data_IF_494386221414
#
_entry.id   IF_494386221414
#
_cell.length_a   1.000
_cell.length_b   1.000
_cell.length_c   1.000
_cell.angle_alpha   90.00
_cell.angle_beta   90.00
_cell.angle_gamma   90.00
#
_symmetry.space_group_name_H-M   'P 1'
#
loop_
_entity.id
_entity.type
_entity.pdbx_description
1 polymer ?
#
# COMPACT_ATOMS: atom_id res chain seq x y z
N UNK A 1 -3.12 -7.15 7.23
CA UNK A 1 -4.09 -7.13 5.97
C UNK A 1 -4.06 -8.30 5.07
N UNK A 2 -3.05 -8.48 3.96
CA UNK A 2 -2.88 -9.37 3.23
C UNK A 2 -3.19 -10.71 3.24
N UNK A 3 -3.14 -11.51 4.49
CA UNK A 3 -3.40 -12.41 5.49
C UNK A 3 -5.12 -12.51 5.57
N UNK A 4 -5.45 -11.17 6.01
CA UNK A 4 -6.91 -11.39 5.99
C UNK A 4 -7.61 -11.48 4.46
N UNK A 5 -7.39 -10.75 3.36
CA UNK A 5 -7.49 -11.19 1.88
C UNK A 5 -7.23 -12.91 1.68
N UNK A 6 -5.93 -13.30 1.63
CA UNK A 6 -5.66 -14.59 1.60
C UNK A 6 -7.44 -15.13 2.52
N UNK A 7 -7.04 -15.80 3.79
CA UNK A 7 -7.69 -16.65 4.67
C UNK A 7 -9.23 -16.43 4.38
N UNK A 8 -9.83 -15.41 3.87
CA UNK A 8 -11.13 -15.28 3.01
C UNK A 8 -11.47 -15.11 1.56
N UNK A 9 -10.01 -15.91 1.11
CA UNK A 9 -10.14 -16.38 -0.30
C UNK A 9 -10.52 -15.08 -1.28
N UNK A 10 -10.29 -13.69 -0.68
CA UNK A 10 -10.02 -12.40 -1.48
C UNK A 10 -8.91 -12.37 -2.54
N UNK A 11 -8.29 -13.49 -2.82
CA UNK A 11 -6.82 -13.02 -3.71
C UNK A 11 -7.20 -14.28 -4.49
N UNK A 12 -6.60 -13.99 -6.10
CA UNK A 12 -6.20 -14.93 -6.82
C UNK A 12 -5.77 -15.74 -6.30
N UNK A 13 -5.72 -17.58 -6.70
CA UNK A 13 -5.32 -18.46 -5.90
C UNK A 13 -3.74 -18.51 -6.10
N UNK A 14 -3.20 -18.46 -7.38
CA UNK A 14 -1.88 -18.18 -7.47
C UNK A 14 -1.38 -16.76 -7.08
N UNK A 15 -1.41 -16.52 -6.07
CA UNK A 15 -1.08 -15.45 -5.57
C UNK A 15 0.19 -15.69 -5.13
N UNK A 16 1.49 -15.00 -5.32
CA UNK A 16 3.02 -15.34 -4.34
C UNK A 16 2.82 -13.57 -3.39
N UNK A 17 4.08 -13.87 -2.39
CA UNK A 17 4.30 -12.97 -1.68
C UNK A 17 5.95 -12.84 -1.68
N UNK A 18 6.48 -11.45 -2.02
CA UNK A 18 7.75 -11.27 -2.15
C UNK A 18 7.99 -10.03 -0.76
N UNK A 19 8.77 -10.60 0.42
CA UNK A 19 9.26 -9.74 1.51
C UNK A 19 10.66 -8.91 0.96
N UNK A 20 10.80 -7.66 0.80
CA UNK A 20 12.01 -6.97 0.21
C UNK A 20 12.40 -5.90 1.17
N UNK A 21 13.41 -5.90 1.94
CA UNK A 21 14.10 -4.61 2.75
C UNK A 21 15.79 -5.10 2.59
N UNK A 22 16.62 -4.41 3.60
CA UNK A 22 17.92 -3.93 3.79
C UNK A 22 18.43 -5.18 4.83
N UNK A 23 17.18 -5.58 5.68
CA UNK A 23 18.05 -6.39 6.89
C UNK A 23 17.96 -7.48 6.04
N UNK A 24 19.13 -8.64 6.59
CA UNK A 24 18.94 -10.07 5.85
C UNK A 24 18.37 -10.99 7.31
N UNK A 25 17.22 -11.32 6.85
CA UNK A 25 16.11 -11.90 7.72
C UNK A 25 15.50 -12.97 6.91
N UNK A 26 15.17 -14.53 7.62
CA UNK A 26 14.83 -15.76 6.69
C UNK A 26 12.92 -15.50 6.70
N UNK A 27 12.64 -16.34 5.70
CA UNK A 27 11.10 -15.84 6.28
C UNK A 27 10.35 -16.50 7.53
N UNK A 28 11.34 -17.29 7.87
CA UNK A 28 10.71 -18.19 9.34
C UNK A 28 11.03 -16.71 10.31
N UNK A 29 11.92 -16.14 10.37
CA UNK A 29 12.04 -14.72 11.45
C UNK A 29 10.29 -13.88 11.14
N UNK A 30 10.49 -12.98 9.90
CA UNK A 30 9.43 -12.48 9.52
C UNK A 30 8.03 -13.24 9.93
N UNK A 31 7.91 -14.69 9.92
CA UNK A 31 6.64 -15.22 10.49
C UNK A 31 6.56 -15.32 11.59
N UNK A 32 7.30 -15.31 12.70
CA UNK A 32 7.28 -15.46 13.77
C UNK A 32 7.09 -14.04 14.56
N UNK A 33 8.16 -13.07 14.00
CA UNK A 33 7.74 -10.89 14.39
C UNK A 33 6.37 -10.62 13.78
N UNK A 34 5.73 -11.90 12.67
CA UNK A 34 4.19 -11.22 12.24
C UNK A 34 3.06 -11.93 13.01
N UNK A 35 3.01 -13.52 13.46
CA UNK A 35 2.34 -14.27 14.18
C UNK A 35 1.11 -13.28 14.93
N UNK A 36 1.91 -12.60 16.01
CA UNK A 36 0.94 -11.80 17.12
C UNK A 36 0.12 -10.89 16.36
N UNK A 37 0.10 -10.74 15.05
CA UNK A 37 -0.74 -9.15 14.19
C UNK A 37 -1.95 -10.13 13.55
N UNK A 38 -1.50 -11.66 13.05
CA UNK A 38 -2.42 -12.06 12.50
C UNK A 38 -3.35 -12.49 13.14
N UNK A 39 -3.45 -12.78 14.04
CA UNK A 39 -5.11 -13.01 14.66
C UNK A 39 -5.72 -14.65 14.11
N UNK A 40 -4.67 -15.69 13.95
CA UNK A 40 -4.86 -16.75 13.50
C UNK A 40 -6.21 -17.49 14.41
N UNK A 41 -7.17 -17.71 13.79
CA UNK A 41 -8.49 -18.44 15.04
C UNK A 41 -7.92 -20.07 14.93
N UNK A 42 -8.60 -20.83 15.74
CA UNK A 42 -8.74 -22.29 15.73
C UNK A 42 -9.24 -22.63 14.27
N UNK A 43 -8.74 -23.41 13.57
CA UNK A 43 -8.48 -24.30 12.29
C UNK A 43 -8.07 -23.57 11.38
N UNK A 44 -7.70 -22.33 11.34
CA UNK A 44 -6.87 -21.44 10.23
C UNK A 44 -5.78 -21.86 9.97
N UNK A 45 -5.15 -23.07 10.80
CA UNK A 45 -3.61 -23.39 11.22
C UNK A 45 -3.37 -23.79 9.55
N UNK A 46 -4.34 -24.77 9.26
CA UNK A 46 -3.36 -25.49 7.42
C UNK A 46 -3.17 -24.24 6.35
N UNK A 47 -4.26 -23.57 6.65
CA UNK A 47 -4.19 -22.07 5.60
C UNK A 47 -3.05 -21.11 6.06
N UNK A 48 -3.00 -20.98 7.27
CA UNK A 48 -1.73 -19.92 8.18
C UNK A 48 -0.39 -20.82 6.84
N UNK A 49 -0.29 -21.90 7.17
CA UNK A 49 1.03 -22.64 6.83
C UNK A 49 1.20 -22.46 5.19
N UNK A 50 -0.07 -22.74 4.87
CA UNK A 50 0.19 -22.09 3.01
C UNK A 50 0.14 -20.68 2.75
N UNK A 51 -0.32 -20.06 3.52
CA UNK A 51 -0.13 -18.38 3.06
C UNK A 51 1.69 -18.81 3.42
N UNK A 52 2.18 -19.37 4.33
CA UNK A 52 3.89 -18.90 4.64
C UNK A 52 4.10 -19.79 3.29
N UNK A 53 4.13 -20.74 2.97
CA UNK A 53 4.75 -21.38 1.97
C UNK A 53 4.70 -20.28 0.42
N UNK A 54 3.64 -19.53 0.63
CA UNK A 54 3.53 -18.74 -0.35
C UNK A 54 4.35 -17.49 -0.68
N UNK A 55 4.70 -17.19 0.76
CA UNK A 55 5.79 -16.32 0.69
C UNK A 55 7.16 -16.20 0.89
N UNK A 56 7.99 -15.25 0.10
CA UNK A 56 9.12 -15.48 0.09
C UNK A 56 10.07 -14.23 0.65
N UNK A 57 11.34 -13.85 1.06
CA UNK A 57 11.98 -13.33 1.19
C UNK A 57 13.47 -12.70 0.77
N UNK A 58 13.86 -11.58 0.25
CA UNK A 58 15.08 -11.09 -0.23
C UNK A 58 15.51 -9.90 0.40
N UNK A 59 16.48 -10.34 0.92
CA UNK A 59 17.53 -9.26 1.50
C UNK A 59 18.19 -8.12 0.07
N UNK A 60 17.89 -6.78 -0.07
CA UNK A 60 18.39 -5.99 -0.78
C UNK A 60 18.54 -4.58 -0.46
N UNK A 61 19.58 -3.34 -1.09
CA UNK A 61 19.28 -2.27 -1.27
C UNK A 61 18.33 -1.24 -1.47
N UNK A 62 17.87 -0.40 -1.30
CA UNK A 62 16.93 0.47 -2.17
C UNK A 62 17.49 1.23 -3.47
N UNK A 63 18.68 1.26 -3.30
CA UNK A 63 19.49 2.30 -4.30
C UNK A 63 19.83 1.58 -5.35
N UNK A 64 20.52 0.19 -5.28
CA UNK A 64 21.37 -0.19 -6.00
C UNK A 64 20.47 -1.09 -7.27
N UNK A 65 20.18 -0.97 -8.15
CA UNK A 65 20.12 -1.33 -9.58
C UNK A 65 20.03 -2.97 -9.11
N UNK A 66 21.12 -3.12 -9.64
CA UNK A 66 21.78 -5.08 -9.08
C UNK A 66 21.07 -5.82 -8.09
N UNK A 67 20.17 -5.14 -7.03
CA UNK A 67 19.30 -6.06 -6.19
C UNK A 67 18.45 -5.75 -6.74
N UNK A 68 17.78 -5.25 -7.26
CA UNK A 68 16.14 -4.86 -8.09
C UNK A 68 16.32 -6.14 -9.69
N UNK A 69 17.44 -6.15 -10.14
CA UNK A 69 17.96 -7.80 -10.82
C UNK A 69 17.59 -8.68 -10.29
N UNK A 70 18.00 -8.94 -9.03
CA UNK A 70 17.94 -9.81 -8.38
C UNK A 70 16.22 -10.19 -8.02
N UNK A 71 15.76 -8.99 -7.41
CA UNK A 71 14.42 -9.11 -6.87
C UNK A 71 13.55 -9.79 -8.07
N UNK A 72 14.33 -9.06 -9.33
CA UNK A 72 13.09 -9.49 -10.50
C UNK A 72 13.34 -11.14 -11.02
N UNK A 73 14.69 -11.50 -10.59
CA UNK A 73 14.87 -12.98 -11.19
C UNK A 73 13.80 -13.63 -9.82
N UNK A 74 14.29 -13.68 -8.60
CA UNK A 74 12.90 -14.24 -7.50
C UNK A 74 11.50 -14.13 -8.07
N UNK A 75 11.06 -13.09 -8.36
CA UNK A 75 9.58 -12.71 -8.90
C UNK A 75 9.42 -13.37 -9.99
N UNK A 76 10.67 -13.55 -10.89
CA UNK A 76 10.33 -14.03 -12.51
C UNK A 76 9.89 -16.12 -12.41
N UNK A 77 10.66 -16.42 -11.27
CA UNK A 77 10.81 -17.98 -10.95
C UNK A 77 9.35 -18.09 -11.03
N UNK A 78 8.14 -17.61 -10.48
CA UNK A 78 6.41 -17.63 -10.14
C UNK A 78 6.00 -17.57 -11.46
N UNK A 79 5.89 -16.75 -12.80
CA UNK A 79 5.64 -15.86 -13.26
C UNK A 79 5.68 -17.09 -14.53
N UNK A 80 5.03 -18.52 -14.07
CA UNK A 80 4.98 -19.90 -15.60
C UNK A 80 4.14 -19.22 -16.56
N UNK A 81 2.88 -18.38 -15.77
CA UNK A 81 1.51 -18.39 -16.59
C UNK A 81 2.08 -17.50 -18.07
N UNK A 82 0.81 -17.32 -18.51
CA UNK A 82 0.97 -16.81 -19.59
C UNK A 82 0.35 -15.23 -19.31
N UNK A 83 -0.36 -14.75 -18.34
CA UNK A 83 0.14 -13.41 -17.48
C UNK A 83 0.40 -13.51 -15.99
N UNK A 84 0.89 -12.06 -16.23
CA UNK A 84 2.19 -11.89 -14.77
C UNK A 84 2.15 -11.03 -14.03
N UNK A 85 1.32 -10.58 -13.20
CA UNK A 85 0.72 -9.13 -12.36
C UNK A 85 1.01 -9.03 -11.09
N UNK A 86 1.96 -7.87 -11.38
CA UNK A 86 2.85 -7.25 -10.08
C UNK A 86 2.10 -6.11 -9.25
N UNK A 87 2.58 -6.22 -8.04
CA UNK A 87 2.16 -4.66 -7.54
C UNK A 87 2.92 -5.02 -6.39
N UNK A 88 3.82 -3.12 -6.29
CA UNK A 88 4.80 -2.84 -5.47
C UNK A 88 4.32 -1.97 -4.45
N UNK A 89 4.19 -3.19 -2.99
CA UNK A 89 3.83 -1.27 -1.91
C UNK A 89 4.49 -1.13 -1.13
N UNK A 90 4.91 0.31 -1.03
CA UNK A 90 6.13 0.92 -0.50
C UNK A 90 6.11 1.44 1.04
N UNK A 91 5.98 -0.01 1.59
CA UNK A 91 6.10 0.52 3.07
C UNK A 91 7.45 0.77 3.31
N UNK A 92 7.92 1.90 3.03
CA UNK A 92 9.65 2.19 2.94
C UNK A 92 9.27 4.33 3.29
N UNK A 93 10.15 4.57 3.90
CA UNK A 93 9.88 6.51 3.82
C UNK A 93 10.40 7.08 3.11
N UNK A 94 9.54 7.99 2.81
CA UNK A 94 9.78 8.90 1.68
C UNK A 94 10.90 9.20 0.98
N UNK A 95 11.96 9.41 1.76
CA UNK A 95 13.29 9.48 1.43
C UNK A 95 14.25 8.71 0.59
N UNK A 96 13.52 7.24 0.22
CA UNK A 96 14.17 6.34 -0.41
C UNK A 96 12.97 6.28 -2.12
N UNK A 97 11.96 6.93 -1.48
CA UNK A 97 10.62 6.82 -2.99
C UNK A 97 11.55 7.21 -4.32
N UNK A 98 12.02 7.84 -4.68
CA UNK A 98 12.47 8.13 -5.80
C UNK A 98 13.13 7.07 -6.20
N UNK A 99 14.18 6.27 -5.37
CA UNK A 99 14.92 5.33 -5.50
C UNK A 99 14.73 3.80 -6.21
N UNK A 100 13.86 3.89 -5.25
CA UNK A 100 12.66 2.67 -5.00
C UNK A 100 12.03 2.42 -6.83
N UNK A 101 11.11 3.28 -6.86
CA UNK A 101 10.44 4.21 -7.70
C UNK A 101 11.33 3.70 -9.46
N UNK A 102 12.07 4.27 -9.24
CA UNK A 102 13.17 4.13 -10.46
C UNK A 102 13.86 2.92 -10.73
N UNK A 103 14.43 2.29 -9.55
CA UNK A 103 15.16 0.95 -9.91
C UNK A 103 13.51 -0.30 -10.17
N UNK A 104 12.02 0.33 -9.59
CA UNK A 104 11.11 -0.66 -10.06
C UNK A 104 11.10 -1.06 -11.36
N UNK A 105 11.11 0.51 -12.15
CA UNK A 105 10.58 0.88 -13.47
C UNK A 105 11.66 0.36 -14.13
N UNK A 106 12.90 0.03 -13.82
CA UNK A 106 13.99 -0.07 -14.96
C UNK A 106 14.53 -1.81 -14.70
N UNK A 107 14.26 -2.44 -14.25
CA UNK A 107 14.12 -3.75 -13.15
C UNK A 107 13.40 -4.70 -13.25
N UNK A 108 12.22 -4.19 -12.62
CA UNK A 108 10.92 -5.08 -12.24
C UNK A 108 9.85 -5.17 -12.64
N UNK A 109 9.52 -4.22 -14.02
CA UNK A 109 8.30 -4.06 -14.71
C UNK A 109 7.63 -5.70 -15.32
N UNK A 110 6.65 -6.21 -14.94
CA UNK A 110 6.30 -6.95 -15.78
C UNK A 110 6.36 -6.69 -16.98
N UNK A 111 6.25 -8.16 -17.36
CA UNK A 111 6.62 -7.95 -19.27
C UNK A 111 4.79 -8.62 -20.10
N UNK A 112 4.39 -9.51 -19.04
CA UNK A 112 3.11 -10.18 -19.37
C UNK A 112 1.49 -10.05 -19.01
N UNK A 113 1.95 -9.04 -18.10
CA UNK A 113 0.40 -8.29 -17.02
C UNK A 113 1.02 -6.49 -16.73
N UNK A 114 0.24 -6.17 -15.98
CA UNK A 114 0.19 -4.87 -15.38
C UNK A 114 1.05 -4.77 -14.41
N UNK A 115 1.93 -3.59 -14.03
CA UNK A 115 2.47 -3.09 -12.71
C UNK A 115 1.99 -2.26 -12.06
N UNK A 116 1.58 -2.11 -10.69
CA UNK A 116 1.10 -1.44 -9.56
C UNK A 116 1.61 -1.24 -9.18
N UNK A 117 1.72 0.49 -8.46
CA UNK A 117 2.77 0.74 -7.61
C UNK A 117 2.04 1.43 -6.37
N UNK A 118 1.52 0.78 -5.03
CA UNK A 118 0.96 1.77 -4.00
C UNK A 118 2.05 2.29 -2.86
N UNK A 119 1.81 3.54 -2.61
CA UNK A 119 2.76 4.86 -2.37
C UNK A 119 2.20 5.28 -1.07
N UNK A 120 3.05 5.22 -0.48
CA UNK A 120 2.31 5.67 1.38
C UNK A 120 2.21 6.97 1.93
N UNK A 121 1.09 8.11 2.22
CA UNK A 121 1.47 9.30 2.70
C UNK A 121 3.20 9.26 3.47
N UNK A 122 4.06 10.29 3.50
CA UNK A 122 3.78 11.87 3.26
C UNK A 122 3.88 12.15 1.35
N UNK A 123 2.52 12.37 0.65
CA UNK A 123 3.28 12.83 -0.82
C UNK A 123 3.86 14.10 -0.98
N UNK A 124 4.84 14.59 -0.15
CA UNK A 124 5.66 16.06 0.05
C UNK A 124 4.99 16.57 1.17
N UNK A 125 5.52 17.92 1.61
CA UNK A 125 5.24 18.48 2.56
C UNK A 125 4.57 19.68 2.41
N UNK A 126 4.43 20.62 1.22
CA UNK A 126 3.52 21.35 0.53
C UNK A 126 3.69 21.23 -1.11
N UNK A 127 3.22 22.17 -1.28
CA UNK A 127 2.59 21.97 -3.26
C UNK A 127 3.77 21.89 -3.93
N UNK A 128 4.63 22.27 -3.58
CA UNK A 128 6.00 22.40 -4.86
C UNK A 128 6.87 20.78 -4.41
N UNK A 129 7.29 20.11 -2.98
CA UNK A 129 7.39 18.88 -3.04
C UNK A 129 6.71 18.43 -3.17
N UNK A 130 4.79 17.82 -3.30
CA UNK A 130 4.17 17.81 -3.88
C UNK A 130 4.10 17.15 -5.26
N UNK A 131 4.24 18.76 -6.14
CA UNK A 131 4.42 18.04 -7.49
C UNK A 131 5.52 18.15 -8.08
N UNK A 132 6.74 18.17 -7.50
CA UNK A 132 8.24 17.52 -7.58
C UNK A 132 8.12 16.08 -7.44
N UNK A 133 7.28 15.35 -6.62
CA UNK A 133 6.87 13.72 -6.50
C UNK A 133 6.27 13.48 -7.79
N UNK A 134 4.78 14.16 -7.76
CA UNK A 134 4.06 13.71 -9.01
C UNK A 134 5.01 13.90 -10.24
N UNK A 135 5.32 14.90 -10.47
CA UNK A 135 5.81 14.87 -12.11
C UNK A 135 7.36 13.41 -11.87
N UNK A 136 7.72 13.05 -10.79
CA UNK A 136 8.64 12.09 -10.75
C UNK A 136 8.52 10.86 -11.10
N UNK A 137 6.78 10.65 -10.51
CA UNK A 137 6.22 9.35 -10.04
C UNK A 137 5.20 9.15 -11.98
N UNK A 138 4.67 10.32 -12.26
CA UNK A 138 4.68 10.43 -13.90
C UNK A 138 5.43 10.35 -14.74
N UNK A 139 6.62 10.73 -14.71
CA UNK A 139 8.06 9.91 -15.61
C UNK A 139 8.15 8.78 -15.64
N UNK A 140 8.19 8.22 -14.68
CA UNK A 140 8.24 6.63 -14.45
C UNK A 140 6.85 5.44 -14.96
N UNK A 141 6.00 5.87 -14.23
CA UNK A 141 4.35 4.71 -14.46
C UNK A 141 3.44 6.25 -15.12
N UNK A 142 2.57 4.80 -15.54
CA UNK A 142 1.15 5.87 -16.35
C UNK A 142 0.21 6.08 -14.81
N UNK A 143 -0.82 7.06 -14.64
CA UNK A 143 -1.85 7.12 -13.49
C UNK A 143 -2.37 5.91 -13.20
N UNK A 144 -3.01 5.07 -14.11
CA UNK A 144 -3.68 3.94 -13.75
C UNK A 144 -2.93 2.61 -13.05
N UNK A 145 -1.67 3.13 -12.93
CA UNK A 145 -0.19 2.15 -12.28
C UNK A 145 -0.18 2.89 -11.02
N UNK A 146 -0.53 3.83 -10.50
CA UNK A 146 -0.43 4.39 -9.14
C UNK A 146 -1.41 4.34 -8.52
N UNK A 147 -1.10 3.75 -7.07
CA UNK A 147 -2.01 4.33 -5.72
C UNK A 147 -1.77 4.73 -4.90
N UNK A 148 -1.93 5.81 -4.94
CA UNK A 148 -1.49 6.92 -3.58
C UNK A 148 -2.93 6.68 -2.41
N UNK A 149 -2.11 6.06 -1.39
CA UNK A 149 -3.02 5.82 -0.11
C UNK A 149 -3.20 6.45 0.72
N UNK A 150 -4.72 7.01 0.84
CA UNK A 150 -4.81 7.76 1.97
C UNK A 150 -6.21 6.49 2.45
N UNK A 151 -5.92 6.40 3.88
CA UNK A 151 -6.60 4.73 4.36
C UNK A 151 -7.92 5.10 4.92
N UNK A 152 -8.19 6.95 4.87
CA UNK A 152 -9.88 7.16 5.46
C UNK A 152 -10.37 6.32 3.93
N UNK A 153 -9.87 6.35 3.14
CA UNK A 153 -10.82 6.25 1.43
C UNK A 153 -11.33 4.45 1.84
N UNK A 154 -10.67 3.83 2.51
CA UNK A 154 -10.87 2.32 2.85
C UNK A 154 -12.32 2.07 4.34
N UNK A 155 -12.60 3.37 4.95
CA UNK A 155 -13.36 3.30 5.79
C UNK A 155 -14.80 3.17 5.15
N UNK A 156 -15.10 2.08 5.66
CA UNK A 156 -16.94 1.80 5.66
C UNK A 156 -17.70 3.35 5.43
N UNK A 157 -17.99 3.62 6.12
CA UNK A 157 -18.85 5.21 6.54
C UNK A 157 -18.20 6.26 5.66
N UNK A 158 -16.82 6.26 5.05
CA UNK A 158 -16.58 7.05 4.35
C UNK A 158 -16.97 6.73 3.03
N UNK A 159 -17.13 5.84 2.29
CA UNK A 159 -17.37 4.74 1.27
C UNK A 159 -18.83 5.19 1.26
N UNK A 160 -19.89 4.89 2.28
CA UNK A 160 -21.13 4.91 1.75
C UNK A 160 -21.40 6.46 1.87
N UNK A 161 -20.53 7.48 1.83
CA UNK A 161 -21.06 9.21 1.67
C UNK A 161 -21.54 9.00 0.65
N UNK A 162 -21.33 8.32 -0.84
CA UNK A 162 -21.96 8.48 -2.52
C UNK A 162 -22.86 7.71 -2.56
N UNK A 163 -23.14 6.46 -1.24
CA UNK A 163 -24.22 6.08 -1.56
C UNK A 163 -25.05 6.83 -1.18
N UNK A 164 -25.36 7.33 0.26
CA UNK A 164 -26.30 8.58 0.94
C UNK A 164 -26.95 9.08 -0.03
N UNK A 165 -25.36 10.00 -0.44
CA UNK A 165 -25.81 11.12 -1.29
C UNK A 165 -26.82 10.95 -2.43
N UNK A 166 -26.13 9.91 -3.33
CA UNK A 166 -26.39 10.04 -4.93
C UNK A 166 -27.62 8.86 -5.23
N UNK A 167 -28.12 7.98 -4.06
CA UNK A 167 -28.67 6.27 -4.21
C UNK A 167 -29.83 7.38 -3.77
N UNK A 168 -30.55 7.88 -2.68
CA UNK A 168 -31.03 8.56 -1.91
C UNK A 168 -31.93 9.67 -2.49
N UNK A 169 -33.17 9.80 -3.48
CA UNK A 169 -33.99 10.97 -3.65
C UNK A 169 -34.11 11.87 -2.94
N UNK A 170 -34.44 11.21 -1.17
CA UNK A 170 -34.66 12.61 -0.40
C UNK A 170 -34.07 13.50 0.13
N UNK A 171 -32.32 12.59 -0.17
CA UNK A 171 -30.78 13.65 -0.07
C UNK A 171 -30.70 14.26 -0.98
N UNK A 172 -30.95 13.91 -2.53
CA UNK A 172 -30.07 14.47 -3.96
C UNK A 172 -30.89 16.23 -3.88
N UNK A 173 -32.26 16.69 -3.59
CA UNK A 173 -32.70 17.52 -3.55
C UNK A 173 -32.33 18.47 -2.72
N UNK A 174 -32.18 18.10 -1.25
CA UNK A 174 -31.64 19.07 -0.32
C UNK A 174 -30.17 19.27 -0.29
N UNK A 175 -28.89 18.48 -1.19
CA UNK A 175 -27.80 18.65 -0.92
C UNK A 175 -27.27 19.45 -1.58
N UNK A 176 -27.64 20.80 -1.21
CA UNK A 176 -27.26 22.15 -1.92
C UNK A 176 -27.30 23.43 -0.99
N UNK A 177 -26.75 24.41 -1.47
CA UNK A 177 -26.53 25.83 -0.60
C UNK A 177 -27.85 26.39 0.04
N UNK A 178 -29.24 25.82 -0.92
CA UNK A 178 -30.17 26.64 -0.68
C UNK A 178 -30.99 25.90 0.80
N UNK A 179 -30.35 24.82 1.08
CA UNK A 179 -30.70 24.20 1.93
C UNK A 179 -29.49 23.83 3.11
N UNK A 180 -28.36 23.78 3.22
CA UNK A 180 -27.70 23.44 3.79
C UNK A 180 -26.82 24.82 4.51
N UNK A 181 -26.78 25.12 5.55
CA UNK A 181 -25.94 25.93 6.38
C UNK A 181 -25.01 25.87 6.40
N UNK A 182 -24.26 24.51 7.29
CA UNK A 182 -23.02 24.32 7.01
C UNK A 182 -22.74 22.85 7.02
N UNK A 183 -21.20 22.82 6.55
CA UNK A 183 -20.69 21.16 6.69
C UNK A 183 -19.64 21.47 7.98
N UNK A 184 -19.54 20.05 8.88
CA UNK A 184 -18.16 20.22 9.85
C UNK A 184 -17.87 19.04 9.80
N UNK A 185 -16.82 19.17 9.46
CA UNK A 185 -15.70 17.91 9.25
C UNK A 185 -15.20 17.95 10.82
N UNK A 186 -15.03 16.59 11.55
CA UNK A 186 -14.08 16.88 12.64
C UNK A 186 -13.51 15.26 12.77
N UNK A 187 -11.85 15.36 13.16
CA UNK A 187 -11.46 14.49 13.73
C UNK A 187 -10.52 14.80 14.73
N UNK A 188 -11.28 13.87 15.90
CA UNK A 188 -10.24 14.22 17.27
C UNK A 188 -10.04 13.27 17.94
N UNK A 189 -8.98 12.70 18.65
CA UNK A 189 -8.15 11.36 18.93
C UNK A 189 -7.76 12.09 20.85
N UNK A 190 -8.14 11.06 21.30
CA UNK A 190 -8.20 11.16 23.30
C UNK A 190 -7.19 11.27 23.43
N UNK A 191 -5.14 11.16 23.04
CA UNK A 191 -4.78 10.71 23.25
C UNK A 191 -3.72 11.96 22.52
N UNK A 192 -1.97 11.71 22.95
CA UNK A 192 -1.57 12.88 22.69
C UNK A 192 -0.49 12.44 21.31
N UNK A 193 0.91 12.35 21.10
CA UNK A 193 1.90 12.45 20.22
C UNK A 193 2.62 10.92 20.95
N UNK A 194 2.10 10.47 22.07
CA UNK A 194 2.69 9.17 22.17
C UNK A 194 4.42 8.39 22.02
N UNK A 195 5.34 9.36 22.15
CA UNK A 195 6.21 9.39 22.30
C UNK A 195 6.58 9.12 20.86
N UNK A 196 5.93 9.75 19.76
CA UNK A 196 6.36 10.19 17.89
C UNK A 196 6.39 11.80 18.08
N UNK A 197 6.50 12.63 18.84
CA UNK A 197 6.29 14.08 19.19
C UNK A 197 7.24 14.44 18.04
N UNK A 198 8.50 14.22 17.59
CA UNK A 198 9.50 14.24 16.86
C UNK A 198 9.39 13.96 15.24
N UNK A 199 8.26 12.83 15.05
CA UNK A 199 7.73 12.90 13.58
C UNK A 199 6.28 13.85 13.36
N UNK A 200 6.32 14.16 14.35
CA UNK A 200 4.62 14.96 14.35
C UNK A 200 5.02 16.10 14.19
N UNK A 201 6.20 17.11 14.81
CA UNK A 201 7.06 18.10 14.89
C UNK A 201 7.30 18.96 13.32
N UNK A 202 7.68 17.34 12.43
CA UNK A 202 7.99 18.23 11.11
C UNK A 202 6.80 17.79 9.85
N UNK A 203 5.50 17.90 10.38
CA UNK A 203 4.64 17.71 9.89
C UNK A 203 2.97 18.33 10.49
N UNK A 204 3.29 18.38 11.51
CA UNK A 204 2.00 19.39 12.25
C UNK A 204 0.76 18.33 12.17
N UNK A 205 -0.94 18.91 12.34
CA UNK A 205 -1.36 18.44 12.60
C UNK A 205 -2.53 18.57 10.89
N UNK A 206 -2.42 19.75 9.95
CA UNK A 206 -2.87 20.40 9.32
C UNK A 206 -2.22 19.35 8.10
N UNK A 207 -1.35 19.18 7.88
CA UNK A 207 -0.16 17.72 6.95
C UNK A 207 -0.76 16.47 7.02
#
# INVERSE_FOLDING_TARGET
TIWYLYRDNLLPENTKFVGYARTKQTISEVKEKSKKYMKVRAGEERKFEQFWEANEYLAGSYDKRIDYELLNQQISKFEKGPVANRIFYLAVPPTVFEDVTVNIRNACISIKGYTRVIIEKPFGRDDVSSDKLSNHLAGLFKEDQIYRIDHYLGKEMVQNLLTTRFANQIFSPSWNRENIASVLISFKEPFGTEGRGGYFDDFGIVR
#
